data_IF_480020554714
#
_entry.id   IF_480020554714
#
_cell.length_a   1.000
_cell.length_b   1.000
_cell.length_c   1.000
_cell.angle_alpha   90.00
_cell.angle_beta   90.00
_cell.angle_gamma   90.00
#
_symmetry.space_group_name_H-M   'P 1'
#
loop_
_entity.id
_entity.type
_entity.pdbx_description
1 polymer ?
#
# COMPACT_ATOMS: atom_id res chain seq x y z
N UNK A 1 -67.49 -47.40 -4.38
CA UNK A 1 -65.96 -48.34 -3.68
C UNK A 1 -64.81 -46.85 -3.42
N UNK A 2 -65.07 -45.92 -2.65
CA UNK A 2 -63.66 -46.35 -1.45
C UNK A 2 -62.48 -45.87 -1.96
N UNK A 3 -61.70 -44.52 -2.67
CA UNK A 3 -61.63 -43.97 -1.05
C UNK A 3 -60.19 -43.79 -0.97
N UNK A 4 -59.45 -42.65 -1.23
CA UNK A 4 -59.27 -41.63 0.16
C UNK A 4 -58.75 -40.50 -0.48
N UNK A 5 -59.56 -39.53 -0.12
CA UNK A 5 -58.88 -37.71 0.39
C UNK A 5 -58.55 -37.65 1.86
N UNK A 6 -57.25 -36.77 2.15
CA UNK A 6 -57.13 -36.14 3.22
C UNK A 6 -56.21 -35.09 2.63
N UNK A 7 -56.85 -33.75 2.95
CA UNK A 7 -57.24 -32.83 4.11
C UNK A 7 -56.16 -31.96 4.42
N UNK A 8 -56.60 -30.72 4.31
CA UNK A 8 -55.88 -30.03 4.97
C UNK A 8 -55.83 -29.76 6.15
N UNK A 9 -54.52 -29.40 7.18
CA UNK A 9 -55.17 -28.49 7.92
C UNK A 9 -53.63 -27.47 8.55
N UNK A 10 -54.23 -26.34 9.01
CA UNK A 10 -53.87 -25.14 9.61
C UNK A 10 -52.77 -24.93 11.11
N UNK A 11 -52.12 -24.32 11.27
CA UNK A 11 -51.31 -24.30 12.35
C UNK A 11 -51.82 -24.24 13.79
N UNK A 12 -51.32 -24.30 14.93
CA UNK A 12 -50.87 -22.79 15.31
C UNK A 12 -49.75 -22.64 16.02
N UNK A 13 -49.23 -21.57 16.98
CA UNK A 13 -48.63 -21.36 17.82
C UNK A 13 -47.00 -20.49 18.01
N UNK A 14 -47.52 -19.54 18.10
CA UNK A 14 -46.18 -18.31 18.64
C UNK A 14 -45.98 -18.65 20.07
N UNK A 15 -44.88 -18.60 20.17
CA UNK A 15 -44.75 -17.75 21.63
C UNK A 15 -42.85 -17.26 21.63
N UNK A 16 -43.30 -15.94 21.99
CA UNK A 16 -41.84 -15.57 22.33
C UNK A 16 -41.12 -15.93 23.75
N UNK A 17 -39.89 -15.57 24.43
CA UNK A 17 -39.19 -15.23 25.24
C UNK A 17 -38.40 -14.07 24.81
N UNK A 18 -38.92 -12.78 25.44
CA UNK A 18 -38.21 -11.86 25.98
C UNK A 18 -37.05 -12.00 26.75
N UNK A 19 -36.02 -11.36 26.65
CA UNK A 19 -35.08 -11.01 27.42
C UNK A 19 -34.44 -11.60 28.53
N UNK A 20 -33.39 -11.56 28.56
CA UNK A 20 -32.13 -10.95 29.81
C UNK A 20 -30.90 -10.80 29.17
N UNK A 21 -30.60 -9.72 29.50
CA UNK A 21 -29.28 -8.74 29.93
C UNK A 21 -28.09 -9.62 30.17
N UNK A 22 -26.87 -9.69 29.40
CA UNK A 22 -25.66 -9.54 30.66
C UNK A 22 -24.54 -9.80 29.12
N UNK A 23 -23.63 -9.53 28.87
CA UNK A 23 -22.47 -8.17 29.65
C UNK A 23 -21.64 -7.03 28.69
N UNK A 24 -21.37 -6.36 29.10
CA UNK A 24 -20.03 -5.36 28.12
C UNK A 24 -18.81 -6.36 28.49
N UNK A 25 -18.14 -6.42 27.38
CA UNK A 25 -16.82 -6.55 27.60
C UNK A 25 -16.05 -7.09 26.14
N UNK A 26 -16.28 -5.98 25.14
CA UNK A 26 -15.36 -6.27 24.62
C UNK A 26 -15.18 -5.06 22.81
N UNK A 27 -15.10 -3.95 23.55
CA UNK A 27 -14.97 -2.51 22.70
C UNK A 27 -14.10 -1.85 23.70
N UNK A 28 -12.81 -1.87 24.36
CA UNK A 28 -11.89 -1.54 24.47
C UNK A 28 -10.17 -1.82 24.29
N UNK A 29 -10.02 -1.89 23.29
CA UNK A 29 -9.09 -2.16 22.33
C UNK A 29 -8.81 -1.19 21.29
N UNK A 30 -9.67 -0.37 20.90
CA UNK A 30 -9.46 0.88 19.44
C UNK A 30 -9.87 1.74 20.38
N UNK A 31 -8.62 2.24 21.59
CA UNK A 31 -8.60 3.61 21.68
C UNK A 31 -6.75 3.79 22.44
N UNK A 32 -6.43 3.34 22.04
CA UNK A 32 -4.76 2.84 22.65
C UNK A 32 -3.93 3.01 21.61
N UNK A 33 -4.09 2.86 20.09
CA UNK A 33 -3.39 3.46 19.13
C UNK A 33 -3.40 4.50 18.31
N UNK A 34 -4.14 5.72 18.78
CA UNK A 34 -4.32 6.92 18.19
C UNK A 34 -3.16 7.97 19.20
N UNK A 35 -2.36 7.41 20.46
CA UNK A 35 -2.11 8.40 21.20
C UNK A 35 -0.27 8.19 21.46
N UNK A 36 0.05 6.69 20.58
CA UNK A 36 1.34 5.80 20.67
C UNK A 36 2.32 6.99 19.43
N UNK A 37 1.53 7.41 18.21
CA UNK A 37 2.33 7.85 17.61
C UNK A 37 2.37 9.50 17.80
N UNK A 38 1.94 10.11 18.62
CA UNK A 38 1.91 11.96 18.80
C UNK A 38 3.38 11.51 20.42
N UNK A 39 3.31 10.17 21.32
CA UNK A 39 4.35 10.30 22.04
C UNK A 39 5.82 9.81 21.56
N UNK A 40 6.22 9.32 20.65
CA UNK A 40 7.53 9.33 19.95
C UNK A 40 7.93 10.31 19.41
N UNK A 41 7.34 11.46 19.02
CA UNK A 41 8.07 12.63 18.24
C UNK A 41 8.72 13.16 20.26
N UNK A 42 8.03 13.48 21.32
CA UNK A 42 8.53 13.89 22.55
C UNK A 42 9.84 12.96 23.30
N UNK A 43 9.79 11.86 23.16
CA UNK A 43 10.61 11.36 23.84
C UNK A 43 12.17 11.26 23.16
N UNK A 44 12.28 12.04 21.79
CA UNK A 44 13.32 12.13 21.12
C UNK A 44 13.69 13.24 21.40
N UNK A 45 13.16 14.51 21.68
CA UNK A 45 13.72 15.78 22.07
C UNK A 45 14.43 16.28 23.69
N UNK A 46 14.10 15.35 24.34
CA UNK A 46 14.64 15.46 25.87
C UNK A 46 15.64 14.07 26.52
N UNK A 47 16.58 13.81 24.82
CA UNK A 47 17.95 12.80 25.10
C UNK A 47 19.21 13.71 24.10
N UNK A 48 18.50 15.02 23.77
CA UNK A 48 19.75 15.41 23.06
C UNK A 48 20.26 16.91 24.02
N UNK A 49 19.66 17.18 25.06
CA UNK A 49 20.28 17.84 26.06
C UNK A 49 21.11 17.25 27.52
N UNK A 50 22.05 16.67 27.27
CA UNK A 50 23.11 16.05 28.42
C UNK A 50 22.96 17.58 29.16
N UNK A 51 22.11 18.02 30.12
CA UNK A 51 22.95 19.26 31.27
C UNK A 51 22.99 17.86 32.21
N UNK A 52 24.41 18.40 32.73
CA UNK A 52 25.12 17.63 34.18
C UNK A 52 25.12 19.10 35.28
N UNK A 53 24.10 19.42 36.07
CA UNK A 53 24.01 20.58 37.43
C UNK A 53 25.41 19.93 37.60
N UNK A 54 25.96 21.16 37.95
CA UNK A 54 27.58 21.57 38.80
C UNK A 54 27.36 22.73 39.32
N UNK A 55 27.41 23.14 40.85
CA UNK A 55 27.97 24.23 41.31
C UNK A 55 28.14 25.37 41.20
N UNK A 56 27.97 26.56 41.48
CA UNK A 56 28.38 27.85 41.05
C UNK A 56 29.52 27.90 42.22
N UNK A 57 30.74 28.61 41.83
CA UNK A 57 31.37 29.30 42.50
C UNK A 57 31.79 31.08 42.11
N UNK A 58 31.68 31.50 42.59
CA UNK A 58 32.50 33.07 42.34
C UNK A 58 34.15 33.65 42.26
N UNK A 59 34.60 34.76 41.73
CA UNK A 59 35.48 35.31 41.63
C UNK A 59 36.61 35.13 40.37
N UNK A 60 36.68 36.46 40.06
CA UNK A 60 37.86 36.37 38.69
C UNK A 60 37.47 37.00 37.43
N UNK A 61 37.49 38.16 37.68
CA UNK A 61 37.95 39.56 35.77
C UNK A 61 38.33 38.36 34.83
N UNK A 62 38.00 37.87 34.08
CA UNK A 62 38.83 37.55 32.86
C UNK A 62 38.24 38.22 31.91
N UNK A 63 38.75 39.16 31.37
CA UNK A 63 38.26 38.98 29.47
C UNK A 63 38.29 38.39 28.64
N UNK A 64 37.36 37.59 28.06
CA UNK A 64 37.29 36.46 27.12
C UNK A 64 36.84 36.95 25.52
N UNK A 65 38.55 36.91 25.01
CA UNK A 65 38.45 37.19 23.55
C UNK A 65 37.37 36.37 22.78
N UNK A 66 36.37 37.61 21.76
CA UNK A 66 35.71 37.51 20.78
C UNK A 66 36.65 36.29 19.85
N UNK A 67 36.96 35.31 19.62
CA UNK A 67 37.80 34.16 19.03
C UNK A 67 36.16 33.52 17.84
N UNK A 68 36.18 34.35 16.44
CA UNK A 68 35.61 33.64 15.76
C UNK A 68 35.52 32.48 15.38
N UNK A 69 34.63 30.95 15.73
CA UNK A 69 34.45 29.97 15.32
C UNK A 69 33.35 29.73 14.61
N UNK A 70 33.95 29.77 13.30
CA UNK A 70 32.97 29.95 12.53
C UNK A 70 31.88 28.77 12.54
N UNK A 71 30.78 28.68 12.83
CA UNK A 71 29.91 27.56 12.59
C UNK A 71 29.71 26.37 11.16
N UNK A 72 30.52 25.52 12.13
CA UNK A 72 30.82 24.61 11.24
C UNK A 72 29.48 23.29 11.15
N UNK A 73 28.56 23.32 10.09
CA UNK A 73 27.54 22.69 9.60
C UNK A 73 27.21 21.81 10.34
N UNK A 74 26.38 21.39 11.30
CA UNK A 74 25.69 19.70 11.76
C UNK A 74 25.50 19.02 10.65
N UNK A 75 25.14 19.69 9.19
CA UNK A 75 24.69 18.55 8.35
C UNK A 75 25.68 17.59 7.49
N UNK A 76 26.95 16.68 8.32
CA UNK A 76 27.50 16.03 7.77
C UNK A 76 27.60 14.54 8.65
N UNK A 77 26.82 13.42 8.12
CA UNK A 77 26.91 12.05 8.86
C UNK A 77 25.72 12.03 9.56
N UNK A 78 24.75 12.13 8.85
CA UNK A 78 23.43 10.48 8.90
C UNK A 78 24.03 9.34 7.85
N UNK A 79 24.55 8.83 8.33
CA UNK A 79 24.78 7.37 7.31
C UNK A 79 23.95 6.83 6.69
N UNK A 80 23.81 6.62 5.50
CA UNK A 80 22.70 6.50 4.22
C UNK A 80 21.89 4.93 5.36
N UNK A 81 20.82 5.01 5.48
CA UNK A 81 20.49 4.12 6.14
C UNK A 81 20.56 3.14 4.92
N UNK A 82 20.43 1.48 5.58
CA UNK A 82 20.94 0.59 5.21
C UNK A 82 19.92 0.03 3.92
N UNK A 83 20.20 0.00 2.98
CA UNK A 83 18.89 -0.26 1.75
C UNK A 83 18.44 -1.46 2.17
N UNK A 84 17.19 -1.24 2.92
CA UNK A 84 16.25 -2.30 2.50
C UNK A 84 16.65 -3.82 1.71
N UNK A 85 17.35 -4.41 2.03
CA UNK A 85 17.06 -5.84 1.33
C UNK A 85 15.93 -6.59 1.02
N UNK A 86 15.31 -6.03 0.17
CA UNK A 86 13.74 -6.91 0.21
C UNK A 86 14.24 -8.07 -0.20
N UNK A 87 13.67 -9.08 0.65
CA UNK A 87 13.66 -10.65 0.95
C UNK A 87 13.26 -11.19 -1.08
N UNK A 88 13.94 -12.14 -1.43
CA UNK A 88 12.76 -12.73 -2.45
C UNK A 88 11.69 -13.37 -2.52
N UNK A 89 10.60 -12.92 -3.28
CA UNK A 89 9.06 -13.65 -2.94
C UNK A 89 8.53 -12.88 -1.97
N UNK A 90 9.33 -11.63 -1.25
CA UNK A 90 8.31 -10.97 -0.86
C UNK A 90 7.40 -10.13 -1.41
N UNK A 91 6.39 -9.75 -0.87
CA UNK A 91 4.97 -8.81 -1.45
C UNK A 91 5.49 -7.83 -1.00
N UNK A 92 5.38 -6.44 -1.89
CA UNK A 92 6.36 -5.04 -1.90
C UNK A 92 4.78 -4.18 -1.93
N UNK A 93 4.18 -4.21 -2.75
CA UNK A 93 3.18 -3.23 -2.93
C UNK A 93 1.79 -4.35 -3.42
N UNK A 94 0.69 -3.93 -3.06
CA UNK A 94 -1.11 -4.27 -2.95
C UNK A 94 -1.56 -2.78 -3.61
N UNK A 95 -2.44 -3.41 -5.20
CA UNK A 95 -3.05 -2.34 -5.71
C UNK A 95 -4.40 -2.80 -5.75
N UNK A 96 -4.90 -1.38 -5.64
CA UNK A 96 -6.30 -1.68 -5.77
C UNK A 96 -6.96 -0.53 -7.11
N UNK A 97 -7.54 -1.05 -7.68
CA UNK A 97 -8.54 -0.63 -8.38
C UNK A 97 -9.71 -0.16 -7.99
N UNK A 98 -9.49 1.44 -8.70
CA UNK A 98 -10.99 2.78 -8.32
C UNK A 98 -11.48 3.08 -9.47
N UNK A 99 -12.18 3.82 -9.33
CA UNK A 99 -13.29 3.96 -10.69
C UNK A 99 -13.22 5.63 -10.72
N UNK A 100 -12.43 6.40 -9.40
CA UNK A 100 -11.83 7.70 -9.87
C UNK A 100 -10.46 8.01 -8.98
N UNK A 101 -9.34 8.18 -9.57
CA UNK A 101 -8.02 8.48 -8.91
C UNK A 101 -8.32 9.23 -7.93
N UNK A 102 -8.11 10.51 -8.26
CA UNK A 102 -8.85 11.77 -7.25
C UNK A 102 -9.31 11.28 -5.92
N UNK A 103 -10.29 11.35 -6.01
CA UNK A 103 -11.48 10.58 -5.14
C UNK A 103 -10.92 9.65 -4.06
N UNK A 104 -10.20 8.88 -4.84
CA UNK A 104 -9.45 7.56 -4.10
C UNK A 104 -8.68 7.99 -3.35
N UNK A 105 -7.82 8.91 -4.00
CA UNK A 105 -5.95 9.67 -3.02
C UNK A 105 -7.15 10.18 -1.42
N UNK A 106 -8.28 11.37 -2.25
CA UNK A 106 -8.55 11.89 -1.30
C UNK A 106 -9.16 11.38 0.37
N UNK A 107 -10.34 10.31 -0.40
CA UNK A 107 -10.96 9.40 0.23
C UNK A 107 -9.70 8.92 1.50
N UNK A 108 -8.48 7.62 0.98
CA UNK A 108 -7.95 6.91 1.97
C UNK A 108 -6.54 7.81 2.37
N UNK A 109 -6.49 9.21 2.48
CA UNK A 109 -5.66 10.44 3.05
C UNK A 109 -7.15 10.71 3.93
N UNK A 110 -8.00 10.91 3.87
CA UNK A 110 -9.08 10.95 5.12
C UNK A 110 -9.69 10.08 5.87
N UNK A 111 -9.29 8.51 5.34
CA UNK A 111 -9.97 7.36 6.57
C UNK A 111 -8.56 7.30 7.19
N UNK A 112 -7.66 6.93 6.18
CA UNK A 112 -6.25 6.52 6.75
C UNK A 112 -5.10 7.67 7.00
N UNK A 113 -4.89 8.35 6.57
CA UNK A 113 -3.82 9.34 6.85
C UNK A 113 -2.59 8.94 5.78
N UNK A 114 -3.29 8.41 4.69
CA UNK A 114 -1.80 8.40 3.62
C UNK A 114 -1.77 9.20 2.73
N UNK A 115 -0.68 9.65 1.77
CA UNK A 115 -0.46 10.46 1.62
C UNK A 115 1.19 10.97 1.61
N UNK A 116 1.83 11.25 0.57
CA UNK A 116 1.53 11.93 -0.65
C UNK A 116 1.70 10.69 -1.57
N UNK A 117 0.31 10.97 -2.58
CA UNK A 117 0.21 9.78 -3.53
C UNK A 117 1.54 10.12 -4.85
N UNK A 118 2.15 9.47 -5.52
CA UNK A 118 3.16 9.62 -6.27
C UNK A 118 3.02 9.14 -7.76
N UNK A 119 2.50 10.06 -8.51
CA UNK A 119 2.00 9.83 -10.55
C UNK A 119 0.66 10.71 -10.53
N UNK A 120 -0.19 9.55 -10.58
CA UNK A 120 -1.37 10.69 -11.69
C UNK A 120 -1.81 10.87 -12.97
N UNK A 121 -0.58 10.59 -13.37
CA UNK A 121 -0.30 10.73 -15.05
C UNK A 121 -0.71 9.28 -15.99
N UNK A 122 -0.91 9.50 -17.37
CA UNK A 122 -1.48 8.26 -17.91
C UNK A 122 -0.49 7.29 -18.25
N UNK A 123 -0.66 6.02 -18.05
CA UNK A 123 0.35 5.29 -18.48
C UNK A 123 -0.35 4.33 -19.31
N UNK A 124 0.39 3.45 -20.27
CA UNK A 124 -0.12 2.76 -21.08
C UNK A 124 1.13 1.25 -20.58
N UNK A 125 0.44 0.35 -20.80
CA UNK A 125 0.81 -0.80 -21.00
C UNK A 125 0.74 -1.99 -22.06
N UNK A 126 1.75 -1.66 -22.94
CA UNK A 126 1.98 -2.20 -24.29
C UNK A 126 1.88 -3.19 -24.75
N UNK A 127 2.11 -3.77 -25.83
CA UNK A 127 2.36 -5.40 -26.51
C UNK A 127 1.55 -6.15 -24.82
N UNK A 128 0.15 -6.03 -25.20
CA UNK A 128 -0.49 -6.79 -24.32
C UNK A 128 -0.91 -7.72 -24.87
N UNK A 129 -0.62 -9.15 -24.13
CA UNK A 129 -1.14 -10.39 -24.49
C UNK A 129 -2.30 -10.67 -23.25
N UNK A 130 -3.75 -10.89 -23.38
CA UNK A 130 -4.75 -11.81 -22.61
C UNK A 130 -4.72 -12.82 -22.79
N UNK A 131 -4.72 -13.80 -21.80
CA UNK A 131 -4.87 -15.16 -21.88
C UNK A 131 -4.51 -15.90 -22.60
N UNK A 132 -3.10 -15.43 -22.74
CA UNK A 132 -2.38 -16.10 -24.44
C UNK A 132 -2.80 -15.35 -25.84
N UNK A 133 -3.74 -14.38 -25.84
CA UNK A 133 -4.00 -14.15 -27.29
C UNK A 133 -3.21 -12.22 -27.33
N UNK A 134 -3.06 -11.79 -28.44
CA UNK A 134 -3.22 -10.17 -28.03
C UNK A 134 -4.11 -9.52 -28.23
N UNK A 135 -4.41 -8.50 -27.64
CA UNK A 135 -5.11 -7.44 -26.73
C UNK A 135 -4.69 -6.10 -27.13
N UNK A 136 -5.76 -5.44 -27.01
CA UNK A 136 -5.37 -3.77 -27.54
C UNK A 136 -4.50 -3.61 -25.67
N UNK A 137 -3.74 -2.35 -26.13
CA UNK A 137 -2.84 -1.51 -24.93
C UNK A 137 -3.92 -1.16 -23.69
N UNK A 138 -3.35 -1.64 -22.57
CA UNK A 138 -4.27 -1.25 -21.22
C UNK A 138 -3.84 0.38 -20.98
N UNK A 139 -4.61 0.92 -20.80
CA UNK A 139 -4.95 2.33 -20.59
C UNK A 139 -4.95 2.51 -18.79
N UNK A 140 -4.12 3.21 -18.26
CA UNK A 140 -4.61 3.55 -17.26
C UNK A 140 -4.20 4.76 -16.60
N UNK A 141 -4.67 5.54 -15.13
CA UNK A 141 -4.10 6.07 -14.34
C UNK A 141 -3.33 5.75 -12.98
N UNK A 142 -2.18 5.76 -12.65
CA UNK A 142 -1.58 5.30 -11.51
C UNK A 142 -0.94 5.88 -10.39
N UNK A 143 -1.63 6.00 -8.88
CA UNK A 143 -0.62 6.53 -8.37
C UNK A 143 0.19 5.45 -7.39
N UNK A 144 1.40 5.53 -6.60
CA UNK A 144 2.01 4.83 -5.55
C UNK A 144 1.67 6.12 -4.22
N UNK A 145 1.35 5.18 -2.81
CA UNK A 145 1.57 5.55 -1.44
C UNK A 145 2.56 4.76 -0.99
N UNK A 146 3.45 5.37 0.32
CA UNK A 146 3.99 4.50 0.89
C UNK A 146 3.04 4.23 2.44
N UNK A 147 2.47 2.79 2.82
CA UNK A 147 2.29 2.78 3.88
C UNK A 147 2.63 1.86 5.45
N UNK A 148 3.74 2.18 5.66
CA UNK A 148 4.17 1.11 6.75
C UNK A 148 5.47 0.55 5.53
N UNK A 149 5.88 -0.45 5.73
CA UNK A 149 6.70 -1.31 4.65
C UNK A 149 6.30 -1.92 3.27
N UNK A 150 4.64 -1.90 3.24
CA UNK A 150 4.35 -1.76 1.79
C UNK A 150 3.54 -0.85 1.20
N UNK A 151 4.32 -0.81 -0.15
CA UNK A 151 3.40 0.62 -1.06
C UNK A 151 1.75 0.23 -1.32
N UNK A 152 1.04 1.12 -1.18
CA UNK A 152 0.01 0.86 -1.76
C UNK A 152 -0.25 1.48 -3.41
N UNK A 153 -0.58 0.64 -4.17
CA UNK A 153 -1.00 1.23 -5.32
C UNK A 153 -2.55 1.41 -6.22
N UNK A 154 -2.99 2.69 -6.27
CA UNK A 154 -4.43 2.92 -6.79
C UNK A 154 -4.46 3.58 -8.21
N UNK A 155 -5.14 2.49 -9.20
CA UNK A 155 -5.21 2.42 -10.23
C UNK A 155 -6.97 2.55 -10.97
N UNK A 156 -7.00 4.03 -11.48
CA UNK A 156 -7.79 3.86 -12.20
C UNK A 156 -7.73 3.08 -13.72
N UNK A 157 -8.76 2.69 -13.97
CA UNK A 157 -8.85 1.45 -15.36
C UNK A 157 -9.44 2.61 -16.47
N UNK A 158 -8.72 3.09 -17.59
CA UNK A 158 -9.72 3.79 -18.47
C UNK A 158 -9.89 3.18 -19.33
N UNK A 159 -9.32 1.83 -20.16
CA UNK A 159 -9.24 0.78 -20.85
C UNK A 159 -10.72 -0.03 -20.99
N UNK A 160 -11.19 -0.01 -21.63
CA UNK A 160 -12.52 -1.01 -21.71
C UNK A 160 -12.18 -2.68 -22.38
N UNK A 161 -11.35 -2.47 -22.39
CA UNK A 161 -11.07 -3.80 -23.26
C UNK A 161 -10.99 -4.89 -22.45
N UNK A 162 -10.79 -6.47 -22.60
CA UNK A 162 -10.21 -7.48 -22.15
C UNK A 162 -8.88 -7.89 -21.37
N UNK A 163 -9.10 -7.73 -19.96
CA UNK A 163 -7.56 -7.45 -19.36
C UNK A 163 -7.92 -8.53 -17.83
N UNK A 164 -6.64 -8.76 -17.20
CA UNK A 164 -6.66 -8.95 -15.80
C UNK A 164 -7.26 -8.26 -14.88
N UNK A 165 -7.36 -6.82 -15.07
CA UNK A 165 -8.11 -6.13 -14.20
C UNK A 165 -9.23 -6.60 -14.40
N UNK A 166 -10.23 -6.53 -15.81
CA UNK A 166 -11.56 -6.90 -15.70
C UNK A 166 -12.01 -8.20 -15.55
N UNK A 167 -10.67 -9.14 -15.29
CA UNK A 167 -11.19 -10.60 -14.61
C UNK A 167 -11.36 -10.59 -13.28
N UNK A 168 -11.46 -9.65 -12.42
CA UNK A 168 -11.46 -8.96 -10.96
C UNK A 168 -12.59 -7.98 -10.90
N UNK A 169 -12.63 -7.18 -11.83
CA UNK A 169 -13.30 -5.86 -11.25
C UNK A 169 -14.24 -5.16 -13.12
N UNK A 170 -15.26 -5.40 -12.97
CA UNK A 170 -15.82 -5.16 -13.92
C UNK A 170 -16.14 -3.50 -14.45
N UNK A 171 -16.85 -3.19 -14.81
CA UNK A 171 -16.92 -1.20 -15.13
C UNK A 171 -17.84 -0.98 -13.71
N UNK A 172 -17.29 0.18 -12.79
CA UNK A 172 -17.91 0.44 -11.75
C UNK A 172 -17.61 -0.33 -10.30
N UNK A 173 -16.83 -1.46 -10.59
CA UNK A 173 -16.70 -2.11 -9.06
C UNK A 173 -14.91 -1.93 -9.07
N UNK A 174 -14.68 -1.86 -7.74
CA UNK A 174 -13.56 -1.35 -7.23
C UNK A 174 -12.99 -2.53 -6.03
N UNK A 175 -11.77 -2.81 -6.22
CA UNK A 175 -11.03 -3.52 -4.84
C UNK A 175 -9.76 -3.75 -4.89
N UNK A 176 -9.55 -4.61 -4.38
CA UNK A 176 -7.46 -5.25 -4.55
C UNK A 176 -7.85 -6.07 -5.65
N UNK A 177 -6.60 -5.84 -6.41
CA UNK A 177 -6.09 -6.38 -7.64
C UNK A 177 -5.09 -7.60 -7.87
N UNK A 178 -3.62 -6.85 -7.34
CA UNK A 178 -3.13 -7.52 -7.45
C UNK A 178 -2.04 -7.25 -6.20
N UNK A 179 -1.22 -8.49 -5.56
CA UNK A 179 -0.22 -8.25 -4.87
C UNK A 179 1.46 -8.09 -5.71
N UNK A 180 2.37 -7.42 -5.53
CA UNK A 180 3.29 -7.50 -6.68
C UNK A 180 4.58 -7.62 -5.72
N UNK A 181 5.58 -8.40 -6.40
CA UNK A 181 6.73 -8.75 -5.99
C UNK A 181 7.98 -8.83 -6.82
N UNK A 182 9.29 -8.56 -6.45
CA UNK A 182 10.41 -8.45 -7.15
C UNK A 182 10.57 -9.90 -7.39
N UNK A 183 11.10 -10.31 -8.82
CA UNK A 183 12.00 -11.63 -8.64
C UNK A 183 13.17 -11.35 -9.86
N UNK A 184 14.58 -12.34 -9.14
CA UNK A 184 15.66 -12.08 -9.61
C UNK A 184 15.29 -13.57 -10.88
N UNK A 185 15.28 -14.12 -10.58
CA UNK A 185 14.69 -14.92 -12.41
C UNK A 185 13.31 -15.13 -12.50
N UNK A 186 13.29 -14.07 -13.18
CA UNK A 186 11.23 -13.42 -13.80
C UNK A 186 11.01 -14.77 -14.48
N UNK A 187 11.54 -15.55 -15.39
CA UNK A 187 11.26 -16.26 -16.67
C UNK A 187 10.68 -17.58 -15.72
N UNK A 188 11.63 -17.83 -14.61
CA UNK A 188 12.14 -19.23 -13.71
C UNK A 188 11.07 -19.25 -12.51
N UNK A 189 10.28 -18.01 -11.94
CA UNK A 189 9.90 -17.41 -11.40
C UNK A 189 8.07 -17.82 -11.91
N UNK A 190 7.75 -16.97 -13.26
CA UNK A 190 6.69 -17.26 -14.04
C UNK A 190 5.84 -18.80 -14.22
N UNK A 191 7.54 -19.39 -14.93
CA UNK A 191 7.16 -20.67 -15.18
C UNK A 191 6.68 -22.03 -14.06
N UNK A 192 7.14 -21.67 -12.48
CA UNK A 192 7.09 -22.61 -11.87
C UNK A 192 5.57 -21.70 -11.46
N UNK A 193 4.85 -20.87 -11.33
CA UNK A 193 3.59 -20.25 -11.20
C UNK A 193 2.69 -20.80 -11.70
N UNK A 194 2.80 -20.72 -12.88
CA UNK A 194 2.65 -21.89 -14.09
C UNK A 194 2.13 -23.29 -13.84
N UNK A 195 3.55 -24.07 -13.60
CA UNK A 195 3.34 -25.36 -13.38
C UNK A 195 2.66 -25.88 -12.17
N UNK A 196 2.82 -24.43 -11.49
CA UNK A 196 1.41 -24.92 -9.84
C UNK A 196 -0.10 -24.40 -10.21
N UNK A 197 -0.42 -24.07 -11.56
CA UNK A 197 -1.74 -24.00 -11.28
C UNK A 197 -2.39 -22.60 -11.85
N UNK A 198 -1.04 -21.77 -11.76
CA UNK A 198 -1.98 -20.33 -11.86
C UNK A 198 -1.08 -20.11 -12.90
N UNK A 199 -2.13 -19.89 -13.78
CA UNK A 199 -1.87 -19.71 -15.50
C UNK A 199 -1.35 -17.86 -15.83
N UNK A 200 -0.70 -17.20 -16.51
CA UNK A 200 -0.06 -16.03 -17.08
C UNK A 200 -1.64 -15.24 -17.44
N UNK A 201 -2.39 -14.16 -16.68
CA UNK A 201 -3.35 -13.55 -17.15
C UNK A 201 -3.11 -12.41 -18.01
N UNK A 202 -2.32 -11.65 -18.01
CA UNK A 202 -1.75 -10.68 -18.94
C UNK A 202 -0.67 -11.02 -18.68
N UNK A 203 0.44 -10.34 -20.05
CA UNK A 203 1.41 -10.00 -20.20
C UNK A 203 1.72 -9.19 -20.79
N UNK A 204 2.37 -7.77 -20.18
CA UNK A 204 2.76 -6.28 -21.20
C UNK A 204 4.35 -5.92 -21.17
N UNK A 205 4.45 -4.75 -21.82
CA UNK A 205 5.42 -3.39 -21.62
C UNK A 205 5.08 -2.11 -21.24
N UNK A 206 5.88 -2.23 -20.13
CA UNK A 206 5.51 -1.01 -19.02
C UNK A 206 6.60 0.43 -20.08
N UNK A 207 6.17 1.31 -20.12
CA UNK A 207 6.53 2.77 -20.87
C UNK A 207 8.16 3.02 -21.18
N UNK A 208 8.59 2.29 -19.86
CA UNK A 208 10.05 2.37 -19.57
C UNK A 208 10.79 1.26 -20.07
N UNK A 209 10.23 0.02 -20.89
CA UNK A 209 10.69 -0.69 -21.73
C UNK A 209 10.71 -2.29 -21.36
N UNK A 210 10.37 -2.31 -19.36
CA UNK A 210 10.19 -3.72 -18.50
C UNK A 210 8.83 -4.39 -19.39
N UNK A 211 9.40 -6.04 -19.40
CA UNK A 211 8.03 -6.78 -19.07
C UNK A 211 7.67 -7.14 -17.82
N UNK A 212 6.26 -6.98 -17.97
CA UNK A 212 5.80 -7.62 -16.42
C UNK A 212 4.54 -8.47 -16.80
N UNK A 213 4.06 -9.49 -16.06
CA UNK A 213 2.88 -10.54 -16.04
C UNK A 213 2.03 -10.43 -15.01
N UNK A 214 1.06 -10.27 -15.23
CA UNK A 214 0.10 -10.67 -13.95
C UNK A 214 -0.19 -12.59 -14.11
N UNK A 215 0.02 -13.06 -12.76
CA UNK A 215 -0.52 -14.19 -12.60
C UNK A 215 -1.79 -14.50 -12.03
N UNK A 216 -2.16 -15.87 -12.91
CA UNK A 216 -3.88 -15.85 -12.06
C UNK A 216 -3.69 -16.16 -10.41
N UNK A 217 -3.64 -16.13 -9.39
CA UNK A 217 -3.42 -16.61 -8.25
C UNK A 217 -5.14 -16.81 -7.19
N UNK A 218 -6.13 -16.02 -8.33
CA UNK A 218 -7.43 -15.74 -7.80
C UNK A 218 -8.19 -17.25 -7.09
N UNK A 219 -7.71 -18.36 -8.11
CA UNK A 219 -8.00 -19.27 -6.78
C UNK A 219 -7.80 -19.75 -5.50
N UNK A 220 -6.44 -19.15 -5.27
CA UNK A 220 -5.42 -19.70 -4.49
C UNK A 220 -5.57 -18.59 -3.24
N UNK A 221 -5.07 -17.25 -3.79
CA UNK A 221 -4.79 -16.22 -3.19
C UNK A 221 -6.21 -15.13 -2.85
N UNK A 222 -7.14 -14.84 -3.97
CA UNK A 222 -8.30 -14.17 -4.45
C UNK A 222 -7.87 -13.08 -4.99
N UNK A 223 -6.78 -12.93 -5.85
CA UNK A 223 -6.05 -11.65 -6.07
C UNK A 223 -5.16 -12.63 -7.41
N UNK A 224 -4.33 -11.35 -8.33
CA UNK A 224 -3.74 -11.40 -9.54
C UNK A 224 -2.34 -11.28 -8.59
N UNK A 225 -0.96 -11.95 -8.98
CA UNK A 225 0.44 -11.88 -8.56
C UNK A 225 1.24 -11.00 -10.15
N UNK A 226 1.55 -10.01 -9.71
CA UNK A 226 1.83 -9.48 -10.63
C UNK A 226 3.85 -9.40 -10.57
N UNK A 227 4.57 -9.78 -10.91
CA UNK A 227 6.00 -9.93 -10.96
C UNK A 227 6.78 -9.00 -11.98
N UNK A 228 7.83 -8.38 -11.27
CA UNK A 228 8.59 -7.40 -11.50
C UNK A 228 9.75 -8.03 -12.20
N UNK A 229 10.49 -7.88 -12.71
CA UNK A 229 11.73 -8.00 -12.95
C UNK A 229 12.81 -7.24 -12.06
N UNK A 230 13.82 -7.55 -12.05
CA UNK A 230 14.90 -6.61 -11.44
C UNK A 230 15.27 -5.30 -12.45
N UNK A 231 14.74 -4.38 -11.91
CA UNK A 231 14.67 -2.68 -12.61
C UNK A 231 15.02 -2.12 -11.87
N UNK A 232 16.09 -0.48 -11.90
CA UNK A 232 16.25 0.28 -11.22
C UNK A 232 15.26 0.91 -11.00
N UNK A 233 14.32 1.49 -12.58
CA UNK A 233 13.43 2.32 -12.65
C UNK A 233 12.42 1.91 -11.77
N UNK A 234 11.78 0.67 -11.79
CA UNK A 234 10.68 0.23 -10.43
C UNK A 234 11.44 0.46 -8.92
N UNK A 235 12.73 0.42 -9.32
CA UNK A 235 12.92 0.72 -7.66
C UNK A 235 13.23 2.04 -6.98
N UNK A 236 13.55 2.82 -8.04
CA UNK A 236 13.72 4.03 -7.95
C UNK A 236 12.21 5.06 -7.56
N UNK A 237 10.91 4.10 -8.13
CA UNK A 237 9.52 4.26 -7.94
C UNK A 237 9.01 4.36 -6.51
N UNK A 238 9.47 3.24 -6.21
CA UNK A 238 9.49 2.69 -4.44
C UNK A 238 10.24 3.61 -3.73
N UNK A 239 11.07 3.86 -4.01
CA UNK A 239 12.50 4.38 -3.21
C UNK A 239 11.86 6.16 -2.58
N UNK A 240 10.96 6.75 -4.23
CA UNK A 240 10.50 7.98 -4.16
C UNK A 240 9.26 8.12 -3.20
N UNK A 241 8.54 7.18 -3.66
CA UNK A 241 7.23 7.08 -2.51
C UNK A 241 7.59 7.09 -1.41
N UNK A 242 8.38 6.14 -0.90
CA UNK A 242 9.03 6.55 0.83
C UNK A 242 9.16 7.63 1.24
N UNK A 243 10.34 8.33 0.32
CA UNK A 243 11.08 9.75 0.89
C UNK A 243 10.42 10.05 0.83
N UNK A 244 9.34 10.63 -0.13
CA UNK A 244 8.46 11.62 -0.22
C UNK A 244 7.17 11.48 1.04
N UNK A 245 6.74 10.07 1.45
CA UNK A 245 5.98 10.01 2.98
C UNK A 245 6.76 10.23 4.07
N UNK A 246 7.86 9.94 3.81
CA UNK A 246 8.26 10.50 5.47
C UNK A 246 8.91 11.86 5.26
N UNK A 247 8.85 12.75 4.23
CA UNK A 247 9.22 14.27 4.56
C UNK A 247 7.82 15.18 4.23
N UNK A 248 6.41 14.23 4.33
CA UNK A 248 5.17 15.08 3.47
C UNK A 248 5.13 16.25 4.89
N UNK A 249 5.04 17.53 4.28
CA UNK A 249 4.30 18.71 4.80
C UNK A 249 2.72 18.45 4.81
N UNK A 250 1.83 17.77 4.51
CA UNK A 250 0.79 17.48 3.95
C UNK A 250 -0.08 18.26 3.36
N UNK A 251 0.38 18.84 2.40
CA UNK A 251 0.05 20.06 1.28
C UNK A 251 -0.48 19.46 -0.13
N UNK A 252 0.48 18.74 -0.71
CA UNK A 252 0.41 18.22 -1.66
C UNK A 252 0.04 17.10 -1.80
N UNK A 253 -1.11 16.57 -2.13
CA UNK A 253 -1.87 15.32 -1.84
C UNK A 253 -1.23 14.39 -2.99
N UNK A 254 -1.13 14.75 -4.20
CA UNK A 254 -0.81 14.22 -5.39
C UNK A 254 0.76 14.76 -5.65
N UNK A 255 1.89 14.05 -6.40
CA UNK A 255 3.04 14.67 -6.59
C UNK A 255 3.25 13.90 -8.07
N UNK A 256 3.18 14.84 -9.02
CA UNK A 256 3.68 13.64 -10.32
C UNK A 256 4.88 13.04 -10.22
N UNK A 257 4.88 11.89 -10.81
CA UNK A 257 6.11 11.19 -11.63
C UNK A 257 6.54 11.61 -12.87
#
# INVERSE_FOLDING_TARGET
>A
MAGRASRVKALPGSRSISGRKSGSTRWRVVMFGILRWRALRLCALHRAEGGQAASLNFGGTAAVVFGGAAAQNPCKALGRAPAMTIPSGAFIQVCHVVDNLEAACARYNQLFGMGPFIGGGNGVLDNHVYRGQPADPIRIRGVFVQSGDLNIELVELVSSGPSAFHDMYPSGQQGIHHMAMFCADYEGTRDRYVAAGMPVASEFVVSFGAQICYIDARETMGHMIELYPESDIIRSMYARARHEAENWDGKQLIIPW
#
